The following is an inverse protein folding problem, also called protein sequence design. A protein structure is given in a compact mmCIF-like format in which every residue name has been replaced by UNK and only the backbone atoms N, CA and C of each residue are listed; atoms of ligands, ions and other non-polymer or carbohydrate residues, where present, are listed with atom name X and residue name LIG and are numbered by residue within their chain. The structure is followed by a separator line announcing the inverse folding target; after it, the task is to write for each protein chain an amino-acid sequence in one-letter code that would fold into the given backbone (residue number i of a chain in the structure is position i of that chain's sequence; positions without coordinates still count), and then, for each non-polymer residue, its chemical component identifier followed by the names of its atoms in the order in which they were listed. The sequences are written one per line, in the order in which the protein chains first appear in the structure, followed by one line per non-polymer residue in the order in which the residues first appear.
data_IF_529541835555
#
_entry.id   IF_529541835555
#
_cell.length_a   1.000
_cell.length_b   1.000
_cell.length_c   1.000
_cell.angle_alpha   90.00
_cell.angle_beta   90.00
_cell.angle_gamma   90.00
#
_symmetry.space_group_name_H-M   'P 1'
#
loop_
_entity.id
_entity.type
_entity.pdbx_description
1 polymer ?
#
# COMPACT_ATOMS: atom_id res chain seq x y z
N UNK A 1 23.06 20.11 31.25
CA UNK A 1 23.17 18.81 30.21
C UNK A 1 21.96 19.07 29.32
N UNK A 2 21.73 19.23 28.66
CA UNK A 2 20.49 19.13 27.74
C UNK A 2 20.37 17.52 27.01
N UNK A 3 18.84 17.22 27.64
CA UNK A 3 18.59 15.59 27.09
C UNK A 3 18.19 15.65 25.91
N UNK A 4 19.41 15.17 24.78
CA UNK A 4 19.69 14.74 23.70
C UNK A 4 18.28 13.89 23.28
N UNK A 5 16.70 14.69 22.57
CA UNK A 5 16.33 13.75 22.55
C UNK A 5 16.05 13.65 21.41
N UNK A 6 16.97 11.70 21.17
CA UNK A 6 16.86 10.74 20.42
C UNK A 6 15.39 10.92 19.64
N UNK A 7 14.88 11.50 18.37
CA UNK A 7 13.89 11.14 17.72
C UNK A 7 14.31 10.08 16.71
N UNK A 8 14.01 9.47 17.21
CA UNK A 8 14.34 7.62 15.95
C UNK A 8 13.28 8.48 14.75
N UNK A 9 13.81 9.02 13.81
CA UNK A 9 13.31 9.21 12.15
C UNK A 9 12.37 7.91 12.16
N UNK A 10 11.59 8.31 12.07
CA UNK A 10 10.32 6.99 11.29
C UNK A 10 10.85 7.14 10.06
N UNK A 11 10.41 5.86 9.03
CA UNK A 11 10.18 6.10 7.98
C UNK A 11 8.97 6.63 7.16
N UNK A 12 9.48 7.68 6.04
CA UNK A 12 8.21 8.34 5.67
C UNK A 12 7.68 7.77 4.52
N UNK A 13 7.93 6.71 4.26
CA UNK A 13 7.59 5.39 2.98
C UNK A 13 7.32 6.42 1.79
N UNK A 14 8.37 7.00 1.54
CA UNK A 14 7.97 7.85 0.29
C UNK A 14 7.87 7.48 -1.11
N UNK A 15 9.11 6.24 -1.29
CA UNK A 15 8.86 5.50 -2.67
C UNK A 15 7.82 5.05 -3.03
N UNK A 16 7.04 4.17 -1.80
CA UNK A 16 5.90 3.29 -1.66
C UNK A 16 4.68 4.12 -2.06
N UNK A 17 4.64 5.76 -1.34
CA UNK A 17 3.53 6.68 -1.75
C UNK A 17 3.62 7.72 -2.95
N UNK A 18 5.14 7.42 -3.42
CA UNK A 18 4.77 7.59 -4.85
C UNK A 18 4.35 6.94 -5.95
N UNK A 19 5.08 5.67 -5.82
CA UNK A 19 4.40 4.80 -6.37
C UNK A 19 2.76 4.87 -6.50
N UNK A 20 2.46 4.39 -5.40
CA UNK A 20 0.89 4.37 -5.59
C UNK A 20 -0.30 5.41 -5.78
N UNK A 21 0.93 6.82 -5.39
CA UNK A 21 0.12 8.04 -5.91
C UNK A 21 0.01 7.96 -7.33
N UNK A 22 1.59 7.43 -7.98
CA UNK A 22 1.72 7.74 -9.36
C UNK A 22 0.71 6.95 -10.50
N UNK A 23 0.64 5.80 -9.72
CA UNK A 23 -0.43 4.57 -10.21
C UNK A 23 -2.14 4.90 -10.26
N UNK A 24 -2.51 5.59 -9.45
CA UNK A 24 -3.72 6.40 -9.38
C UNK A 24 -3.63 7.66 -10.33
N UNK A 25 -3.01 8.02 -10.70
CA UNK A 25 -2.69 9.66 -11.16
C UNK A 25 -2.64 8.92 -13.13
N UNK A 26 -2.00 7.80 -12.88
CA UNK A 26 -2.03 6.77 -14.40
C UNK A 26 -3.47 6.63 -14.95
N UNK A 27 -4.24 5.70 -14.07
CA UNK A 27 -5.36 5.43 -13.66
C UNK A 27 -6.55 6.32 -14.68
N UNK A 28 -6.68 7.54 -13.79
CA UNK A 28 -7.21 8.87 -14.14
C UNK A 28 -7.00 9.31 -14.54
N UNK A 29 -5.78 9.27 -15.32
CA UNK A 29 -5.54 10.00 -16.59
C UNK A 29 -5.74 9.33 -18.16
N UNK A 30 -5.29 7.76 -18.39
CA UNK A 30 -6.41 7.07 -18.90
C UNK A 30 -8.10 6.89 -19.23
N UNK A 31 -8.66 6.91 -17.98
CA UNK A 31 -9.88 6.95 -18.20
C UNK A 31 -10.34 8.74 -18.74
N UNK A 32 -9.81 9.29 -18.08
CA UNK A 32 -9.95 10.78 -18.80
C UNK A 32 -9.53 10.72 -20.10
N UNK A 33 -8.98 10.05 -20.62
CA UNK A 33 -8.46 10.45 -22.25
C UNK A 33 -9.67 9.30 -22.78
N UNK A 34 -10.44 8.28 -22.48
CA UNK A 34 -11.11 7.93 -23.25
C UNK A 34 -11.98 8.77 -23.25
N UNK A 35 -12.60 9.24 -21.74
CA UNK A 35 -13.83 10.50 -21.20
C UNK A 35 -13.73 11.51 -22.49
N UNK A 36 -12.45 11.95 -23.28
CA UNK A 36 -12.48 12.74 -23.99
C UNK A 36 -12.72 12.25 -25.36
N UNK A 37 -12.85 11.11 -25.60
CA UNK A 37 -12.02 10.44 -26.86
C UNK A 37 -13.89 10.46 -27.35
N UNK A 38 -14.61 9.93 -26.26
CA UNK A 38 -16.09 9.90 -26.11
C UNK A 38 -17.31 10.96 -27.01
N UNK A 39 -15.91 12.10 -26.61
CA UNK A 39 -16.90 13.74 -27.13
C UNK A 39 -16.01 14.38 -27.99
N UNK A 40 -15.89 13.41 -29.08
CA UNK A 40 -15.26 14.03 -30.08
C UNK A 40 -13.80 14.70 -30.17
N UNK A 41 -13.43 14.29 -29.52
CA UNK A 41 -12.17 15.35 -29.16
C UNK A 41 -12.44 16.81 -29.21
N UNK A 42 -14.09 17.79 -28.86
CA UNK A 42 -13.99 18.75 -29.09
C UNK A 42 -13.18 19.81 -27.46
N UNK A 43 -12.24 19.92 -28.14
CA UNK A 43 -10.81 20.63 -26.93
C UNK A 43 -11.53 20.57 -25.71
N UNK A 44 -12.13 19.20 -24.80
CA UNK A 44 -12.71 19.12 -23.56
C UNK A 44 -11.16 19.44 -22.65
N UNK A 45 -11.33 20.76 -22.04
CA UNK A 45 -10.45 21.15 -21.24
C UNK A 45 -10.64 20.72 -19.62
N UNK A 46 -9.50 20.66 -18.87
CA UNK A 46 -9.84 20.55 -17.49
C UNK A 46 -10.63 21.55 -16.91
N UNK A 47 -11.49 22.27 -17.20
CA UNK A 47 -11.92 23.40 -16.75
C UNK A 47 -13.89 22.64 -17.38
N UNK A 48 -13.76 21.93 -18.60
CA UNK A 48 -15.12 21.11 -18.88
C UNK A 48 -14.82 20.12 -18.14
N UNK A 49 -14.14 19.22 -17.55
CA UNK A 49 -14.56 18.18 -16.18
C UNK A 49 -14.41 18.38 -14.52
N UNK A 50 -13.45 19.66 -14.47
CA UNK A 50 -13.70 19.81 -13.65
C UNK A 50 -13.29 21.60 -13.46
N UNK A 51 -14.78 22.26 -13.22
CA UNK A 51 -14.85 23.44 -13.39
C UNK A 51 -14.58 24.83 -11.79
N UNK A 52 -14.70 23.85 -10.80
CA UNK A 52 -13.37 24.16 -9.37
C UNK A 52 -12.80 24.33 -9.38
N UNK A 53 -11.83 23.35 -9.37
CA UNK A 53 -10.22 23.94 -9.85
C UNK A 53 -9.64 22.81 -10.68
N UNK A 54 -9.57 23.96 -11.96
CA UNK A 54 -8.59 23.07 -12.82
C UNK A 54 -7.53 22.78 -12.77
N UNK A 55 -7.01 23.46 -12.00
CA UNK A 55 -5.76 22.91 -11.49
C UNK A 55 -5.36 21.73 -11.10
N UNK A 56 -6.01 22.16 -9.51
CA UNK A 56 -6.22 20.93 -8.91
C UNK A 56 -5.96 19.07 -9.83
N UNK A 57 -7.38 19.45 -10.89
CA UNK A 57 -7.26 18.36 -11.74
C UNK A 57 -5.88 17.99 -12.12
N UNK A 58 -5.59 19.23 -13.00
CA UNK A 58 -4.11 19.18 -13.87
C UNK A 58 -2.95 18.39 -13.37
N UNK A 59 -2.73 19.55 -12.06
CA UNK A 59 -1.90 18.27 -11.32
C UNK A 59 -2.35 16.86 -10.76
N UNK A 60 -3.55 16.31 -10.79
CA UNK A 60 -3.40 15.14 -10.38
C UNK A 60 -2.98 14.21 -11.58
N UNK A 61 -3.93 14.58 -13.10
CA UNK A 61 -3.28 14.21 -14.34
C UNK A 61 -1.97 13.65 -14.39
N UNK A 62 -0.94 14.72 -13.98
CA UNK A 62 0.21 14.24 -14.36
C UNK A 62 1.25 13.32 -12.87
N UNK A 63 0.60 13.54 -11.78
CA UNK A 63 1.05 12.81 -10.91
C UNK A 63 1.55 13.76 -10.13
N UNK A 64 1.53 15.22 -10.07
CA UNK A 64 2.23 15.60 -9.28
C UNK A 64 2.11 16.12 -7.90
N UNK A 65 3.00 16.26 -7.08
CA UNK A 65 3.05 16.33 -5.58
C UNK A 65 3.21 17.49 -4.95
N UNK A 66 2.12 17.95 -4.27
CA UNK A 66 2.62 19.56 -3.99
C UNK A 66 3.04 19.60 -2.59
N UNK A 67 4.28 20.36 -2.01
CA UNK A 67 4.65 20.03 -0.78
C UNK A 67 3.90 20.16 0.44
N UNK A 68 2.81 20.78 0.58
CA UNK A 68 1.95 20.83 1.84
C UNK A 68 0.71 19.57 1.78
N UNK A 69 0.61 19.42 0.45
CA UNK A 69 -0.60 17.78 0.12
C UNK A 69 0.42 17.38 -1.12
N UNK A 70 0.49 15.79 -0.77
CA UNK A 70 1.62 15.46 -1.70
C UNK A 70 0.88 14.45 -2.69
N UNK A 71 -0.95 14.46 -2.20
CA UNK A 71 -1.88 13.44 -2.51
C UNK A 71 -3.51 14.04 -2.81
N UNK A 72 -3.07 14.76 -3.95
CA UNK A 72 -4.43 15.05 -4.48
C UNK A 72 -5.72 14.67 -5.01
N UNK A 73 -5.58 13.88 -4.90
CA UNK A 73 -7.07 13.06 -4.96
C UNK A 73 -8.24 13.48 -3.19
N UNK A 74 -8.78 14.48 -3.37
CA UNK A 74 -9.31 15.34 -2.42
C UNK A 74 -10.65 14.57 -2.22
N UNK A 75 -11.38 14.56 -1.07
CA UNK A 75 -12.66 14.26 -0.99
C UNK A 75 -14.02 14.82 -2.16
N UNK A 76 -13.39 16.58 -1.85
CA UNK A 76 -14.13 16.89 -3.18
C UNK A 76 -14.18 16.81 -4.85
N UNK A 77 -12.73 16.39 -5.14
CA UNK A 77 -12.50 15.73 -6.33
C UNK A 77 -13.57 14.26 -7.02
N UNK A 78 -13.40 13.74 -5.81
CA UNK A 78 -13.98 11.84 -5.95
C UNK A 78 -15.15 11.27 -6.13
N UNK A 79 -15.67 12.52 -6.09
CA UNK A 79 -17.49 12.00 -6.87
C UNK A 79 -17.52 12.83 -8.08
N UNK A 80 -16.23 13.65 -9.00
CA UNK A 80 -16.34 13.77 -10.00
C UNK A 80 -15.81 12.75 -11.10
N UNK A 81 -14.43 12.46 -10.06
CA UNK A 81 -13.70 10.99 -10.71
C UNK A 81 -14.76 10.00 -11.21
N UNK A 82 -15.87 9.28 -10.01
CA UNK A 82 -16.22 8.31 -9.53
C UNK A 82 -17.03 8.53 -10.83
N UNK A 83 -18.15 9.63 -10.69
CA UNK A 83 -19.48 9.76 -12.25
C UNK A 83 -19.09 9.74 -12.96
N UNK A 84 -17.85 10.49 -13.48
CA UNK A 84 -17.77 11.13 -14.97
C UNK A 84 -16.35 9.94 -15.74
N UNK A 85 -15.72 8.88 -15.13
CA UNK A 85 -14.98 8.32 -15.46
C UNK A 85 -15.11 6.98 -15.47
N UNK A 86 -16.09 6.56 -15.46
CA UNK A 86 -16.79 5.51 -15.12
C UNK A 86 -15.87 3.99 -14.59
N UNK A 87 -15.37 4.67 -13.34
CA UNK A 87 -15.11 3.85 -12.24
C UNK A 87 -15.97 2.87 -11.82
N UNK A 88 -15.69 1.88 -11.41
CA UNK A 88 -16.68 0.79 -10.35
C UNK A 88 -17.06 1.47 -9.15
N UNK A 89 -16.06 1.87 -8.14
CA UNK A 89 -16.05 2.28 -6.99
C UNK A 89 -15.08 3.49 -6.31
N UNK A 90 -14.44 3.75 -5.56
CA UNK A 90 -13.65 4.86 -5.24
C UNK A 90 -12.36 4.28 -5.14
N UNK A 91 -12.38 2.37 -4.45
CA UNK A 91 -11.62 1.51 -4.13
C UNK A 91 -10.28 1.86 -5.62
N UNK A 92 -11.60 1.32 -6.95
CA UNK A 92 -10.35 1.55 -8.18
C UNK A 92 -9.81 2.77 -8.79
N UNK A 93 -10.27 3.51 -7.89
CA UNK A 93 -9.68 5.28 -8.04
C UNK A 93 -8.37 5.08 -7.32
N UNK A 94 -8.46 4.93 -5.93
CA UNK A 94 -7.65 4.36 -4.79
C UNK A 94 -6.32 3.65 -5.56
N UNK A 95 -6.64 2.18 -5.48
CA UNK A 95 -5.63 1.62 -5.47
C UNK A 95 -5.60 0.05 -6.56
N UNK A 96 -7.09 0.69 -7.50
CA UNK A 96 -7.45 -0.11 -8.88
C UNK A 96 -7.77 -1.37 -8.94
N UNK A 97 -8.30 -1.72 -9.73
CA UNK A 97 -9.15 -2.99 -10.11
C UNK A 97 -8.37 -4.23 -9.98
N UNK A 98 -7.13 -4.40 -10.42
CA UNK A 98 -6.51 -6.08 -10.37
C UNK A 98 -4.94 -5.09 -9.18
N UNK A 99 -5.40 -5.74 -8.07
CA UNK A 99 -3.65 -5.42 -7.52
C UNK A 99 -2.28 -6.19 -8.04
N UNK A 100 -2.39 -7.57 -8.17
CA UNK A 100 -1.55 -8.39 -8.72
C UNK A 100 -0.77 -7.43 -9.37
N UNK A 101 -0.87 -6.57 -10.36
CA UNK A 101 -0.44 -5.80 -11.18
C UNK A 101 0.83 -5.47 -11.00
N UNK A 102 0.38 -4.98 -9.68
CA UNK A 102 1.71 -4.05 -9.04
C UNK A 102 2.55 -4.32 -7.60
N UNK A 103 1.88 -5.74 -7.36
CA UNK A 103 2.18 -5.81 -6.09
C UNK A 103 3.54 -6.19 -5.25
N UNK A 104 4.21 -6.60 -6.77
CA UNK A 104 5.78 -7.45 -6.76
C UNK A 104 6.51 -5.55 -6.35
N UNK A 105 6.11 -4.51 -7.21
CA UNK A 105 6.67 -3.40 -7.29
C UNK A 105 6.04 -2.59 -6.08
N UNK A 106 5.32 -3.30 -5.35
CA UNK A 106 4.92 -2.30 -3.95
C UNK A 106 5.58 -2.62 -2.51
N UNK A 107 5.87 -4.21 -3.02
CA UNK A 107 6.68 -4.92 -1.69
C UNK A 107 7.89 -4.55 -1.88
N UNK A 108 8.40 -4.18 -3.36
CA UNK A 108 9.88 -3.85 -3.52
C UNK A 108 10.34 -2.14 -2.97
N UNK A 109 8.94 -1.65 -3.09
CA UNK A 109 9.24 -0.21 -2.62
C UNK A 109 9.10 -0.27 -1.21
N UNK A 110 8.08 -1.11 -0.62
CA UNK A 110 8.17 -1.10 0.78
C UNK A 110 9.39 -1.40 1.78
N UNK A 111 9.86 -2.70 1.11
CA UNK A 111 11.39 -2.96 1.76
C UNK A 111 12.30 -2.09 1.64
N UNK A 112 12.46 -1.46 0.55
CA UNK A 112 13.56 -0.31 0.76
C UNK A 112 13.49 0.95 1.35
N UNK A 113 11.98 1.07 1.29
CA UNK A 113 11.80 2.18 2.77
C UNK A 113 12.29 1.84 3.59
N UNK A 114 12.33 0.30 4.25
CA UNK A 114 12.53 -0.15 5.59
C UNK A 114 13.68 -0.49 6.18
N UNK A 115 14.41 -1.14 4.68
CA UNK A 115 15.95 -1.53 5.27
C UNK A 115 16.75 -0.70 5.65
N UNK A 116 16.62 0.33 5.83
CA UNK A 116 17.62 1.37 6.65
C UNK A 116 17.37 1.40 7.94
N UNK A 117 16.28 0.89 8.29
CA UNK A 117 15.52 1.18 9.69
C UNK A 117 15.61 -0.25 10.66
N UNK A 118 16.45 -0.09 11.68
CA UNK A 118 16.86 -1.61 12.31
C UNK A 118 15.63 -2.05 13.24
N UNK A 119 14.93 -1.27 12.86
CA UNK A 119 13.35 -1.82 13.48
C UNK A 119 12.64 -2.60 12.55
N UNK A 120 13.01 -2.34 11.75
CA UNK A 120 11.97 -3.26 10.61
C UNK A 120 13.65 -4.46 9.70
N UNK A 121 14.57 -4.13 9.42
CA UNK A 121 15.43 -5.05 8.79
C UNK A 121 16.13 -6.40 9.61
N UNK A 122 15.61 -6.14 11.25
CA UNK A 122 15.52 -7.48 11.97
C UNK A 122 15.09 -8.18 11.87
N UNK A 123 13.91 -8.54 10.58
CA UNK A 123 13.13 -9.24 10.41
C UNK A 123 13.35 -9.85 9.19
N UNK A 124 14.30 -9.65 8.26
CA UNK A 124 14.98 -10.41 7.04
C UNK A 124 16.40 -10.39 7.07
N UNK A 125 17.39 -10.47 8.29
CA UNK A 125 18.47 -9.98 8.34
C UNK A 125 19.36 -11.30 7.50
N UNK A 126 18.48 -12.86 7.54
CA UNK A 126 18.70 -13.68 7.14
C UNK A 126 18.76 -13.40 4.87
N UNK A 127 17.92 -12.83 4.62
CA UNK A 127 17.73 -12.71 3.19
C UNK A 127 18.59 -11.97 2.61
N UNK A 128 19.45 -10.87 3.61
CA UNK A 128 19.80 -9.64 3.28
C UNK A 128 19.19 -8.67 1.94
N UNK A 129 17.86 -8.25 2.20
CA UNK A 129 17.45 -7.51 1.13
C UNK A 129 17.62 -5.96 1.09
N UNK A 130 18.86 -6.12 0.62
CA UNK A 130 19.34 -4.69 0.61
C UNK A 130 19.24 -3.75 -1.12
N UNK A 131 19.27 -4.56 -1.70
CA UNK A 131 18.69 -3.67 -3.30
C UNK A 131 17.50 -4.66 -3.84
N UNK A 132 17.36 -3.61 -4.84
CA UNK A 132 15.74 -4.22 -5.95
C UNK A 132 15.60 -5.42 -6.25
N UNK A 133 17.01 -5.87 -6.72
CA UNK A 133 17.25 -7.46 -7.34
C UNK A 133 17.22 -8.28 -6.46
N UNK A 134 17.82 -8.32 -5.19
CA UNK A 134 17.74 -9.12 -3.70
C UNK A 134 16.09 -9.01 -3.56
N UNK A 135 15.35 -7.91 -3.54
CA UNK A 135 14.31 -8.44 -2.99
C UNK A 135 13.12 -8.72 -3.98
N UNK A 136 13.47 -8.47 -5.13
CA UNK A 136 12.45 -9.59 -6.21
C UNK A 136 12.68 -10.41 -6.43
N UNK A 137 14.11 -11.37 -6.45
CA UNK A 137 13.97 -12.52 -6.00
C UNK A 137 13.52 -13.22 -4.85
N UNK A 138 13.40 -12.45 -3.91
CA UNK A 138 13.08 -12.78 -2.70
C UNK A 138 11.58 -13.05 -2.88
N UNK A 139 10.50 -11.90 -3.19
CA UNK A 139 9.33 -11.83 -3.92
C UNK A 139 8.90 -13.16 -4.72
N UNK A 140 9.88 -13.99 -5.85
CA UNK A 140 9.61 -14.63 -6.73
C UNK A 140 9.79 -16.11 -5.80
N UNK A 141 11.20 -15.98 -5.26
CA UNK A 141 11.28 -17.47 -4.49
C UNK A 141 10.00 -17.83 -3.47
N UNK A 142 10.06 -16.95 -2.76
CA UNK A 142 9.37 -17.32 -1.44
C UNK A 142 7.49 -16.62 -1.18
N UNK A 143 7.08 -15.75 -2.24
CA UNK A 143 5.74 -15.20 -2.33
C UNK A 143 5.36 -16.12 -3.66
N UNK A 144 5.75 -15.73 -4.76
CA UNK A 144 5.15 -15.77 -5.91
C UNK A 144 5.21 -17.86 -5.98
N UNK A 145 6.48 -18.23 -5.41
CA UNK A 145 6.54 -19.78 -6.23
C UNK A 145 6.17 -20.43 -5.02
N UNK A 146 5.38 -19.80 -4.04
CA UNK A 146 4.48 -20.97 -2.97
C UNK A 146 3.13 -20.02 -2.92
N UNK A 147 2.39 -20.93 -3.80
CA UNK A 147 0.84 -20.15 -3.42
C UNK A 147 0.61 -19.64 -2.98
N UNK A 148 0.29 -20.71 -1.49
CA UNK A 148 -0.46 -20.14 -0.53
C UNK A 148 0.35 -18.50 0.21
N UNK A 149 1.59 -18.87 -0.09
CA UNK A 149 2.27 -17.21 0.63
C UNK A 149 1.60 -15.96 0.09
N UNK A 150 1.61 -16.11 -1.85
CA UNK A 150 1.16 -15.08 -2.53
C UNK A 150 -0.73 -15.05 -2.75
N UNK A 151 -1.18 -15.96 -2.43
CA UNK A 151 -2.97 -15.78 -1.97
C UNK A 151 -3.27 -15.03 -1.09
N UNK A 152 -2.19 -15.83 0.53
CA UNK A 152 -2.69 -14.73 1.51
C UNK A 152 -1.88 -13.18 1.53
N UNK A 153 -0.49 -12.91 1.05
CA UNK A 153 -0.43 -11.86 0.75
C UNK A 153 -0.90 -11.03 -0.21
N UNK A 154 -1.68 -11.57 -1.23
CA UNK A 154 -2.97 -11.19 -2.16
C UNK A 154 -4.03 -10.60 -1.45
N UNK A 155 -4.83 -11.68 -0.64
CA UNK A 155 -6.07 -10.78 0.23
C UNK A 155 -5.41 -10.31 1.14
N UNK A 156 -4.68 -10.27 2.31
CA UNK A 156 -4.39 -9.36 2.97
C UNK A 156 -4.14 -7.91 2.28
N UNK A 157 -3.66 -7.50 1.46
CA UNK A 157 -3.20 -6.78 0.55
C UNK A 157 -4.91 -5.92 -0.14
N UNK A 158 -5.42 -6.97 -0.14
CA UNK A 158 -6.96 -6.36 -0.76
C UNK A 158 -7.92 -6.18 0.73
N UNK A 159 -7.34 -6.75 1.71
CA UNK A 159 -8.49 -6.27 3.28
C UNK A 159 -7.91 -5.03 2.92
N UNK A 160 -6.37 -4.64 3.29
CA UNK A 160 -6.20 -3.66 3.12
C UNK A 160 -6.56 -2.13 2.68
N UNK A 161 -6.46 -2.53 1.37
CA UNK A 161 -7.15 -1.67 0.38
C UNK A 161 -8.93 -1.23 0.98
N UNK A 162 -9.72 -2.26 1.79
CA UNK A 162 -10.88 -2.07 1.80
C UNK A 162 -10.96 -1.84 3.72
N UNK A 163 -9.98 -1.20 4.07
CA UNK A 163 -9.62 -0.28 5.40
C UNK A 163 -9.76 -1.39 6.63
N UNK A 164 -9.16 -2.69 6.16
CA UNK A 164 -9.24 -3.80 7.08
C UNK A 164 -7.95 -4.42 6.90
N UNK A 165 -7.78 -4.77 8.32
CA UNK A 165 -6.91 -6.05 8.39
C UNK A 165 -6.97 -7.04 9.47
N UNK A 166 -5.86 -8.23 8.92
CA UNK A 166 -6.12 -9.11 10.40
C UNK A 166 -4.77 -8.98 11.70
N UNK A 167 -5.64 -8.65 12.90
CA UNK A 167 -3.99 -8.54 14.26
C UNK A 167 -5.07 -9.66 14.59
N UNK A 168 -4.16 -10.58 15.61
CA UNK A 168 -3.78 -11.49 16.55
C UNK A 168 -3.13 -10.72 17.87
N UNK A 169 -4.49 -11.29 18.77
CA UNK A 169 -4.51 -10.93 19.97
C UNK A 169 -3.95 -12.62 20.69
N UNK A 170 -2.99 -12.12 21.42
CA UNK A 170 -2.65 -13.10 22.73
C UNK A 170 -3.65 -13.13 24.04
N UNK A 171 -4.75 -14.14 24.58
CA UNK A 171 -5.45 -14.15 25.71
C UNK A 171 -5.12 -14.93 26.66
N UNK A 172 -4.89 -14.53 27.39
CA UNK A 172 -4.65 -15.91 28.87
C UNK A 172 -5.97 -16.28 29.03
N UNK A 173 -6.22 -17.15 28.65
CA UNK A 173 -7.62 -18.02 29.23
C UNK A 173 -7.35 -19.08 30.26
N UNK A 174 -7.84 -19.04 31.59
CA UNK A 174 -7.44 -20.24 32.27
C UNK A 174 -6.49 -21.06 32.27
N UNK A 175 -4.83 -20.13 32.56
CA UNK A 175 -3.82 -20.25 32.61
C UNK A 175 -2.82 -21.03 30.84
N UNK A 176 -3.82 -21.18 29.86
CA UNK A 176 -3.47 -21.06 28.57
C UNK A 176 -3.65 -19.91 27.53
N UNK A 177 -2.49 -19.83 27.11
CA UNK A 177 -2.46 -18.69 25.82
C UNK A 177 -3.36 -19.35 24.72
N UNK A 178 -4.41 -18.73 24.76
CA UNK A 178 -4.77 -18.83 22.94
C UNK A 178 -4.98 -17.61 22.04
N UNK A 179 -4.26 -17.31 20.96
CA UNK A 179 -4.59 -17.03 19.82
C UNK A 179 -5.56 -16.45 19.33
N UNK A 180 -6.58 -15.53 19.35
CA UNK A 180 -6.92 -15.25 18.60
C UNK A 180 -7.32 -14.32 16.88
N UNK A 181 -7.64 -14.19 16.21
CA UNK A 181 -7.56 -13.59 15.16
C UNK A 181 -8.75 -12.26 15.40
N UNK A 182 -8.49 -10.98 14.94
CA UNK A 182 -9.51 -9.84 15.04
C UNK A 182 -9.49 -9.42 13.84
N UNK A 183 -10.11 -9.08 12.70
CA UNK A 183 -10.31 -7.59 12.21
C UNK A 183 -10.13 -6.20 12.65
N UNK A 184 -9.35 -5.60 12.74
CA UNK A 184 -8.83 -4.45 12.57
C UNK A 184 -9.70 -3.06 11.60
N UNK A 185 -10.09 -2.33 12.06
CA UNK A 185 -9.94 -0.89 10.86
C UNK A 185 -8.77 -0.01 10.90
N UNK A 186 -8.27 0.11 9.87
CA UNK A 186 -6.96 0.75 9.67
C UNK A 186 -6.82 2.60 9.95
N UNK A 187 -8.49 3.19 9.52
CA UNK A 187 -8.56 3.99 9.80
C UNK A 187 -10.57 4.25 10.40
N UNK A 188 -10.53 4.84 11.40
CA UNK A 188 -11.44 4.26 12.22
C UNK A 188 -12.18 5.81 12.40
N UNK A 189 -11.79 7.07 11.63
CA UNK A 189 -12.18 8.48 11.75
C UNK A 189 -12.86 8.48 10.86
N UNK A 190 -12.93 7.81 10.04
CA UNK A 190 -14.50 7.96 9.00
C UNK A 190 -15.37 7.18 8.53
N UNK A 191 -15.05 5.41 8.99
CA UNK A 191 -15.82 4.46 8.56
C UNK A 191 -16.20 4.42 7.15
N UNK A 192 -15.00 4.70 6.69
CA UNK A 192 -15.08 4.42 4.90
C UNK A 192 -14.85 2.92 5.14
N UNK A 193 -15.76 2.64 3.70
CA UNK A 193 -15.01 0.84 3.08
C UNK A 193 -13.77 0.97 2.47
N UNK A 194 -13.40 1.89 1.92
CA UNK A 194 -12.37 2.04 1.32
C UNK A 194 -10.54 2.82 2.09
N UNK A 195 -9.76 2.15 1.45
CA UNK A 195 -8.88 3.31 1.88
C UNK A 195 -8.19 4.60 1.35
N UNK A 196 -8.65 5.56 1.76
CA UNK A 196 -8.32 7.39 0.68
C UNK A 196 -6.74 7.08 1.15
N UNK A 197 -6.26 8.03 0.31
CA UNK A 197 -4.90 8.51 0.36
C UNK A 197 -4.52 9.40 1.55
N UNK A 198 -5.61 9.79 2.06
CA UNK A 198 -5.18 11.29 3.44
C UNK A 198 -4.82 10.13 4.60
N UNK A 199 -3.46 10.82 5.46
CA UNK A 199 -2.56 10.06 6.19
C UNK A 199 -1.98 9.13 4.98
N UNK A 200 -1.49 8.79 3.64
CA UNK A 200 -1.70 7.69 3.28
C UNK A 200 0.17 6.72 3.85
N UNK A 201 0.96 7.73 4.40
CA UNK A 201 2.20 7.18 4.75
C UNK A 201 1.81 5.99 6.41
N UNK A 202 1.00 6.71 7.36
CA UNK A 202 0.69 6.60 8.19
C UNK A 202 -0.57 4.99 8.01
N UNK A 203 -0.71 4.78 6.69
CA UNK A 203 -1.45 3.89 6.53
C UNK A 203 -0.41 2.52 5.65
N UNK A 204 0.64 3.19 5.01
CA UNK A 204 1.45 2.16 4.64
C UNK A 204 2.61 1.92 5.93
N UNK A 205 2.60 2.47 6.79
CA UNK A 205 3.07 1.73 8.01
C UNK A 205 2.84 0.94 8.46
N UNK A 206 0.78 0.79 8.77
CA UNK A 206 0.14 -0.05 9.18
C UNK A 206 0.61 -1.31 7.90
N UNK A 207 0.24 -1.20 6.38
CA UNK A 207 0.87 -2.33 5.93
C UNK A 207 2.06 -2.77 5.98
N UNK A 208 3.15 -2.38 6.35
CA UNK A 208 4.41 -2.85 6.66
C UNK A 208 4.17 -3.83 8.00
N UNK A 209 3.72 -2.85 9.34
CA UNK A 209 3.86 -3.55 10.59
C UNK A 209 2.83 -4.81 10.59
N UNK A 210 1.63 -4.87 9.87
CA UNK A 210 0.60 -5.65 9.83
C UNK A 210 0.27 -6.75 9.14
N UNK A 211 1.23 -6.66 7.39
CA UNK A 211 0.49 -7.31 6.67
C UNK A 211 2.03 -7.57 6.25
N UNK A 212 3.01 -7.13 5.73
CA UNK A 212 4.86 -7.54 5.08
C UNK A 212 5.47 -8.06 6.29
N UNK A 213 5.66 -6.93 7.32
CA UNK A 213 6.75 -8.13 8.40
C UNK A 213 6.57 -9.20 8.84
N UNK A 214 4.50 -9.79 9.31
CA UNK A 214 4.50 -10.77 9.68
C UNK A 214 4.69 -12.15 8.16
N UNK A 215 4.31 -12.18 7.08
CA UNK A 215 4.40 -12.42 5.80
C UNK A 215 5.99 -12.99 6.06
N UNK A 216 7.21 -12.12 6.03
CA UNK A 216 8.47 -12.33 5.97
C UNK A 216 9.15 -13.27 7.25
N UNK A 217 8.60 -13.04 8.44
CA UNK A 217 8.81 -13.30 10.06
C UNK A 217 8.04 -14.82 9.30
N UNK A 218 6.94 -15.37 8.63
CA UNK A 218 6.55 -16.59 8.77
C UNK A 218 7.66 -17.18 7.87
N UNK A 219 7.83 -16.35 6.63
CA UNK A 219 9.07 -17.40 5.71
C UNK A 219 9.89 -17.64 6.53
N UNK A 220 10.25 -16.56 7.14
CA UNK A 220 11.76 -17.04 7.92
C UNK A 220 11.36 -18.20 8.84
N UNK A 221 10.60 -18.48 9.46
CA UNK A 221 10.11 -19.74 10.53
C UNK A 221 9.94 -20.65 9.46
N UNK A 222 9.54 -20.76 8.53
CA UNK A 222 9.08 -22.44 7.41
C UNK A 222 10.64 -22.27 6.96
N UNK A 223 11.21 -21.58 6.47
CA UNK A 223 12.93 -21.77 5.93
C UNK A 223 13.86 -22.66 7.71
N UNK A 224 13.10 -21.98 8.26
CA UNK A 224 14.26 -22.92 9.92
C UNK A 224 13.55 -23.74 9.35
N UNK A 225 12.76 -23.92 9.67
CA UNK A 225 11.82 -25.29 10.12
C UNK A 225 12.17 -26.44 8.69
N UNK A 226 12.11 -26.09 8.06
CA UNK A 226 12.47 -27.03 6.73
C UNK A 226 13.94 -27.56 6.63
N UNK A 227 14.97 -26.27 6.85
CA UNK A 227 16.49 -26.50 7.46
C UNK A 227 16.71 -28.01 8.69
N UNK A 228 16.17 -27.82 9.54
CA UNK A 228 16.01 -28.57 10.57
C UNK A 228 15.78 -30.07 10.33
N UNK A 229 15.01 -29.78 9.88
CA UNK A 229 13.72 -31.73 9.02
C UNK A 229 14.75 -31.87 8.43
N UNK A 230 15.56 -31.15 7.57
CA UNK A 230 16.82 -31.59 6.56
C UNK A 230 17.96 -32.58 7.59
N UNK A 231 18.15 -31.86 9.01
CA UNK A 231 19.15 -32.67 9.78
C UNK A 231 19.03 -33.79 10.14
N UNK A 232 17.45 -34.29 10.43
CA UNK A 232 17.26 -35.72 11.22
C UNK A 232 17.78 -36.57 9.94
#
# INVERSE_FOLDING_TARGET
MGKIKFTLREPKFDRTCDLIYSLAAKRISYKYKQWTEKRNNIKATHRDFYPDNRNLFGNILKGENLDDNPYLITPKILPVLLNELDFNDENEIFWGEDVKIYLEDLFTCLVLDMKNYREYSKHWSDFQLDNDLKIRDFYQEYIVAKPDNFEKFLDDFVDFTYNTYNDFRIVEIDGVCKITEQDQCISLKNKTEFLSFTYLPQKIKILAEKIVIPLIDSISLECLLDQNNMRD
#
